data_IF_780417061340
#
_entry.id   IF_780417061340
#
_cell.length_a   1.000
_cell.length_b   1.000
_cell.length_c   1.000
_cell.angle_alpha   90.00
_cell.angle_beta   90.00
_cell.angle_gamma   90.00
#
_symmetry.space_group_name_H-M   'P 1'
#
loop_
_entity.id
_entity.type
_entity.pdbx_description
1 polymer ?
#
# COMPACT_ATOMS: atom_id res chain seq x y z
N UNK A 1 7.29 -1.76 5.49
CA UNK A 1 7.77 -2.22 3.65
C UNK A 1 7.53 -3.45 3.81
N UNK A 2 5.86 -3.19 2.70
CA UNK A 2 5.49 -4.88 2.77
C UNK A 2 5.76 -4.98 0.84
N UNK A 3 6.57 -6.15 0.67
CA UNK A 3 6.57 -6.13 -0.94
C UNK A 3 5.02 -7.02 -1.47
N UNK A 4 4.39 -6.29 -2.56
CA UNK A 4 3.58 -6.71 -2.88
C UNK A 4 2.31 -7.24 -2.47
N UNK A 5 1.95 -6.60 -1.41
CA UNK A 5 0.70 -6.77 -0.29
C UNK A 5 -0.71 -7.10 -1.16
N UNK A 6 -1.09 -7.87 -0.61
CA UNK A 6 -2.57 -8.21 -1.47
C UNK A 6 -3.77 -7.31 -0.50
N UNK A 7 -4.09 -6.16 -1.17
CA UNK A 7 -4.50 -5.29 -1.07
C UNK A 7 -5.92 -4.96 -1.29
N UNK A 8 -6.90 -5.95 -1.68
CA UNK A 8 -8.08 -6.24 -1.87
C UNK A 8 -8.28 -7.90 -1.67
N UNK A 9 -9.00 -8.26 -1.09
CA UNK A 9 -8.97 -9.69 -0.55
C UNK A 9 -10.32 -10.03 -1.76
N UNK A 10 -11.01 -9.40 -2.61
CA UNK A 10 -12.39 -10.38 -2.95
C UNK A 10 -11.37 -10.72 -4.61
N UNK A 11 -10.34 -9.91 -4.97
CA UNK A 11 -9.57 -10.18 -6.29
C UNK A 11 -9.00 -11.34 -5.27
N UNK A 12 -8.05 -10.81 -4.28
CA UNK A 12 -7.41 -12.26 -3.94
C UNK A 12 -8.34 -13.80 -3.83
N UNK A 13 -9.63 -13.64 -3.39
CA UNK A 13 -9.83 -14.71 -3.68
C UNK A 13 -10.76 -15.61 -4.51
N UNK A 14 -10.65 -14.53 -6.00
CA UNK A 14 -11.25 -14.99 -6.71
C UNK A 14 -10.03 -15.18 -8.38
N UNK A 15 -9.16 -13.73 -8.28
CA UNK A 15 -8.14 -13.59 -9.35
C UNK A 15 -7.20 -14.99 -9.47
N UNK A 16 -7.13 -15.47 -10.62
CA UNK A 16 -5.39 -16.55 -10.46
C UNK A 16 -4.55 -15.76 -10.51
N UNK A 17 -3.30 -16.33 -9.85
CA UNK A 17 -1.98 -15.42 -10.16
C UNK A 17 -1.79 -15.61 -11.19
N UNK A 18 -0.74 -14.59 -11.36
CA UNK A 18 0.05 -14.75 -13.14
C UNK A 18 0.79 -15.97 -13.53
N UNK A 19 1.81 -16.74 -12.17
CA UNK A 19 2.41 -18.17 -12.69
C UNK A 19 1.30 -19.12 -12.94
N UNK A 20 0.35 -19.11 -12.38
CA UNK A 20 -0.76 -20.35 -12.79
C UNK A 20 -1.29 -20.03 -14.29
N UNK A 21 -1.37 -18.62 -14.25
CA UNK A 21 -1.92 -18.15 -15.76
C UNK A 21 -0.94 -18.44 -16.85
N UNK A 22 0.47 -18.53 -16.71
CA UNK A 22 1.44 -19.08 -17.19
C UNK A 22 1.53 -20.55 -17.83
N UNK A 23 1.47 -21.06 -16.55
CA UNK A 23 1.62 -22.79 -16.86
C UNK A 23 0.34 -23.65 -16.25
N UNK A 24 -0.69 -23.53 -16.41
CA UNK A 24 -1.66 -24.38 -16.76
C UNK A 24 -1.91 -25.24 -16.47
N UNK A 25 -1.43 -26.26 -16.79
CA UNK A 25 -1.39 -27.70 -16.37
C UNK A 25 -0.69 -28.43 -15.15
N UNK A 26 -0.04 -27.21 -14.72
CA UNK A 26 0.42 -27.91 -13.06
C UNK A 26 -0.44 -27.55 -11.68
N UNK A 27 -1.75 -26.66 -13.05
CA UNK A 27 -3.18 -26.71 -12.06
C UNK A 27 -3.50 -25.42 -11.29
N UNK A 28 -4.55 -25.06 -10.84
CA UNK A 28 -4.97 -23.89 -10.73
C UNK A 28 -4.67 -23.68 -9.40
N UNK A 29 -4.09 -23.12 -8.70
CA UNK A 29 -3.95 -22.70 -6.61
C UNK A 29 -5.35 -22.52 -6.11
N UNK A 30 -6.23 -22.39 -6.91
CA UNK A 30 -7.48 -22.21 -6.56
C UNK A 30 -7.54 -21.95 -4.95
N UNK A 31 -7.89 -23.31 -4.54
CA UNK A 31 -8.10 -24.09 -3.19
C UNK A 31 -7.10 -23.16 -1.86
N UNK A 32 -5.88 -23.17 -2.87
CA UNK A 32 -5.11 -22.24 -1.82
C UNK A 32 -5.18 -20.79 -1.39
N UNK A 33 -5.27 -20.37 -2.81
CA UNK A 33 -5.79 -18.74 -2.22
C UNK A 33 -7.04 -18.53 -1.54
N UNK A 34 -8.32 -19.23 -1.53
CA UNK A 34 -9.49 -19.46 -1.18
C UNK A 34 -9.19 -19.25 0.30
N UNK A 35 -8.35 -20.56 0.53
CA UNK A 35 -8.12 -20.92 2.09
C UNK A 35 -6.97 -19.71 2.40
N UNK A 36 -6.45 -18.93 2.06
CA UNK A 36 -5.66 -17.98 2.72
C UNK A 36 -6.61 -17.12 3.18
N UNK A 37 -7.62 -16.79 2.24
CA UNK A 37 -8.25 -15.22 2.75
C UNK A 37 -9.33 -15.86 3.49
N UNK A 38 -10.19 -17.07 3.37
CA UNK A 38 -11.03 -17.50 4.12
C UNK A 38 -10.27 -18.15 5.47
N UNK A 39 -9.35 -19.05 5.80
CA UNK A 39 -9.21 -19.39 6.81
C UNK A 39 -7.50 -19.26 7.52
N UNK A 40 -6.85 -18.50 6.32
CA UNK A 40 -5.27 -18.11 6.65
C UNK A 40 -5.41 -16.48 6.75
N UNK A 41 -4.50 -16.25 6.37
CA UNK A 41 -4.05 -14.48 6.92
C UNK A 41 -4.94 -13.55 6.75
N UNK A 42 -5.79 -13.69 5.59
CA UNK A 42 -7.54 -12.92 5.54
C UNK A 42 -8.05 -13.17 6.37
N UNK A 43 -8.48 -14.58 7.24
CA UNK A 43 -9.05 -14.70 8.24
C UNK A 43 -10.38 -14.22 8.01
N UNK A 44 -11.22 -14.22 6.79
CA UNK A 44 -12.47 -13.63 6.52
C UNK A 44 -13.24 -14.75 7.41
N UNK A 45 -13.13 -15.52 7.48
CA UNK A 45 -14.21 -16.75 8.14
C UNK A 45 -15.31 -17.76 7.14
N UNK A 46 -15.22 -17.14 5.97
CA UNK A 46 -16.03 -17.55 4.83
C UNK A 46 -16.03 -16.93 3.60
N UNK A 47 -16.79 -17.37 2.74
CA UNK A 47 -16.83 -16.66 0.95
C UNK A 47 -17.57 -15.13 0.92
N UNK A 48 -17.24 -14.53 -0.27
CA UNK A 48 -17.45 -13.30 -0.11
C UNK A 48 -19.12 -12.24 0.11
N UNK A 49 -19.78 -13.18 -0.17
CA UNK A 49 -21.33 -13.23 0.33
C UNK A 49 -21.55 -13.30 1.55
N UNK A 50 -20.69 -13.82 2.35
CA UNK A 50 -21.01 -14.63 3.93
C UNK A 50 -20.30 -13.38 5.00
N UNK A 51 -19.13 -13.17 4.72
CA UNK A 51 -17.80 -12.26 5.51
C UNK A 51 -18.13 -11.02 4.79
N UNK A 52 -19.25 -10.64 4.14
CA UNK A 52 -18.66 -8.90 3.43
C UNK A 52 -17.71 -8.24 4.29
N UNK A 53 -18.51 -8.14 5.61
CA UNK A 53 -17.52 -6.94 6.60
C UNK A 53 -16.68 -7.26 6.67
N UNK A 54 -16.04 -8.22 6.63
CA UNK A 54 -14.40 -8.78 7.07
C UNK A 54 -13.70 -8.30 5.70
N UNK A 55 -14.34 -8.99 4.55
CA UNK A 55 -13.61 -8.85 3.38
C UNK A 55 -13.51 -6.67 3.22
N UNK A 56 -14.53 -6.12 3.45
CA UNK A 56 -14.23 -4.72 3.00
C UNK A 56 -13.42 -4.16 4.16
N UNK A 57 -13.22 -4.79 5.66
CA UNK A 57 -12.40 -3.76 6.46
C UNK A 57 -10.77 -4.68 6.15
N UNK A 58 -10.77 -5.91 5.25
CA UNK A 58 -9.26 -6.44 4.86
C UNK A 58 -9.05 -5.78 3.86
N UNK A 59 -10.06 -5.26 3.10
CA UNK A 59 -9.47 -4.48 1.91
C UNK A 59 -8.94 -2.93 1.91
N UNK A 60 -7.46 -2.92 2.05
CA UNK A 60 -7.01 -1.71 1.94
C UNK A 60 -7.62 -0.42 0.75
N UNK A 61 -7.77 -1.24 -0.23
CA UNK A 61 -7.32 -0.25 -1.35
C UNK A 61 -9.67 0.19 -1.17
N UNK A 62 -10.16 -0.02 -0.76
CA UNK A 62 -11.48 0.38 -0.22
C UNK A 62 -11.51 1.63 0.80
N UNK A 63 -10.58 1.62 1.03
CA UNK A 63 -9.97 2.96 1.85
C UNK A 63 -9.23 3.50 1.43
N UNK A 64 -8.25 3.25 0.51
CA UNK A 64 -7.45 3.83 0.07
C UNK A 64 -7.63 5.45 -0.68
N UNK A 65 -8.70 6.18 -0.52
CA UNK A 65 -9.47 7.55 -1.02
C UNK A 65 -8.66 7.87 0.97
N UNK A 66 -8.28 7.61 1.50
CA UNK A 66 -8.04 8.35 2.62
C UNK A 66 -6.96 8.41 3.38
N UNK A 67 -5.70 7.59 2.19
CA UNK A 67 -4.46 8.27 2.08
C UNK A 67 -4.37 9.52 1.93
N UNK A 68 -3.13 9.80 2.92
CA UNK A 68 -2.63 11.22 2.82
C UNK A 68 -1.04 10.94 2.26
N UNK A 69 -0.33 10.68 3.20
CA UNK A 69 1.12 10.47 2.70
C UNK A 69 1.45 9.84 1.58
N UNK A 70 2.57 10.11 1.03
CA UNK A 70 3.44 9.40 0.28
C UNK A 70 3.49 8.16 0.20
N UNK A 71 3.28 7.51 -1.11
CA UNK A 71 3.20 6.03 -0.92
C UNK A 71 4.15 5.45 -2.47
N UNK A 72 5.50 4.76 -1.74
CA UNK A 72 6.19 3.56 -3.14
C UNK A 72 5.17 2.17 -3.19
N UNK A 73 4.95 2.07 -3.88
CA UNK A 73 4.51 0.62 -4.37
C UNK A 73 5.28 -0.06 -5.04
N UNK A 74 5.70 -1.02 -4.83
CA UNK A 74 6.71 -2.42 -5.67
C UNK A 74 6.20 -3.61 -5.71
N UNK A 75 6.03 -4.19 -7.05
CA UNK A 75 5.56 -5.30 -7.20
C UNK A 75 6.09 -5.90 -8.42
N UNK A 76 5.85 -7.13 -8.84
CA UNK A 76 6.59 -8.12 -9.61
C UNK A 76 5.85 -8.67 -10.87
N UNK A 77 6.07 -9.14 -11.92
CA UNK A 77 5.45 -9.37 -12.69
C UNK A 77 5.36 -11.09 -13.00
N UNK A 78 5.70 -11.72 -12.24
CA UNK A 78 5.75 -13.21 -11.71
C UNK A 78 5.51 -13.41 -10.41
N UNK A 79 5.30 -12.70 -9.36
CA UNK A 79 4.71 -12.41 -8.49
C UNK A 79 3.00 -13.63 -8.15
N UNK A 80 3.04 -14.14 -7.13
CA UNK A 80 1.64 -15.02 -6.84
C UNK A 80 0.43 -13.27 -6.64
N UNK A 81 1.08 -12.12 -5.90
CA UNK A 81 -0.03 -11.58 -5.31
C UNK A 81 0.10 -10.61 -6.85
N UNK A 82 -1.12 -10.65 -7.83
CA UNK A 82 -1.42 -9.99 -8.96
C UNK A 82 -0.42 -8.11 -8.89
N UNK A 83 0.03 -7.87 -9.94
CA UNK A 83 0.31 -6.60 -9.94
C UNK A 83 -0.81 -5.08 -10.37
N UNK A 84 -1.88 -5.95 -10.61
CA UNK A 84 -2.88 -5.28 -10.35
C UNK A 84 -3.62 -4.50 -9.05
N UNK A 85 -2.97 -5.75 -7.68
CA UNK A 85 -3.64 -5.25 -6.39
C UNK A 85 -2.74 -3.69 -6.44
N UNK A 86 -1.20 -3.68 -6.79
CA UNK A 86 -0.74 -2.13 -6.42
C UNK A 86 -0.91 -1.11 -8.05
N UNK A 87 -1.57 -1.68 -8.77
CA UNK A 87 -1.96 -0.67 -9.77
C UNK A 87 -2.94 -0.19 -9.36
N UNK A 88 -3.96 -0.80 -8.85
CA UNK A 88 -5.50 -0.15 -8.41
C UNK A 88 -5.26 0.65 -7.00
N UNK A 89 -4.37 0.87 -6.37
CA UNK A 89 -4.17 1.51 -4.61
C UNK A 89 -3.28 3.16 -6.47
N UNK A 90 -2.23 2.46 -6.89
CA UNK A 90 -1.83 3.99 -7.77
C UNK A 90 -2.18 4.65 -8.24
N UNK A 91 -3.75 4.02 -9.23
CA UNK A 91 -4.75 4.81 -10.00
C UNK A 91 -5.33 5.61 -8.67
N UNK A 92 -5.59 4.95 -7.63
CA UNK A 92 -6.81 5.76 -6.50
C UNK A 92 -6.50 7.45 -5.94
N UNK A 93 -4.61 6.63 -5.83
CA UNK A 93 -3.93 8.02 -4.99
C UNK A 93 -3.02 9.28 -6.03
N UNK A 94 -3.13 8.59 -7.63
CA UNK A 94 -3.03 9.30 -8.77
C UNK A 94 -4.01 10.10 -8.92
N UNK A 95 -5.43 9.75 -8.93
CA UNK A 95 -6.74 10.55 -9.22
C UNK A 95 -6.92 11.38 -7.95
N UNK A 96 -6.29 11.52 -6.82
CA UNK A 96 -6.16 12.27 -5.82
C UNK A 96 -5.24 13.44 -5.60
N UNK A 97 -4.19 13.42 -6.71
CA UNK A 97 -2.99 14.10 -6.64
C UNK A 97 -2.18 13.50 -5.74
N UNK A 98 -2.21 12.30 -4.82
CA UNK A 98 -1.09 12.55 -4.03
C UNK A 98 0.04 11.89 -4.41
N UNK A 99 0.89 12.27 -3.82
CA UNK A 99 1.96 11.75 -4.32
C UNK A 99 2.83 10.17 -4.46
N UNK A 100 2.85 9.37 -5.61
CA UNK A 100 2.85 7.99 -5.67
C UNK A 100 3.94 7.95 -6.29
N UNK A 101 4.44 6.57 -6.26
CA UNK A 101 5.28 6.03 -7.30
C UNK A 101 4.92 4.77 -7.22
N UNK A 102 5.06 3.87 -8.43
CA UNK A 102 4.20 2.31 -8.77
C UNK A 102 6.26 2.15 -9.25
N UNK A 103 6.75 0.99 -9.29
CA UNK A 103 8.06 0.44 -9.51
C UNK A 103 7.21 -1.06 -9.52
N UNK A 104 7.72 -1.64 -11.16
CA UNK A 104 7.52 -3.03 -11.25
C UNK A 104 8.73 -3.85 -11.68
N UNK A 105 8.98 -4.80 -10.93
CA UNK A 105 10.17 -5.65 -11.72
C UNK A 105 9.57 -6.43 -12.02
N UNK A 106 10.20 -6.72 -13.44
CA UNK A 106 9.84 -7.75 -14.56
C UNK A 106 11.11 -9.23 -14.46
N UNK A 107 10.43 -10.16 -14.47
CA UNK A 107 11.04 -11.35 -13.92
C UNK A 107 11.46 -11.75 -12.93
N UNK A 108 10.68 -10.71 -11.98
CA UNK A 108 11.01 -10.84 -10.38
C UNK A 108 9.34 -11.86 -9.90
N UNK A 109 9.75 -12.02 -8.83
CA UNK A 109 8.70 -13.22 -8.06
C UNK A 109 8.13 -12.06 -6.75
N UNK A 110 7.50 -12.64 -6.05
CA UNK A 110 7.06 -12.40 -4.13
C UNK A 110 8.71 -11.99 -4.07
N UNK A 111 9.71 -11.70 -3.90
CA UNK A 111 10.71 -12.01 -3.75
C UNK A 111 11.71 -11.51 -5.04
N UNK A 112 12.77 -10.48 -5.09
CA UNK A 112 13.72 -10.38 -5.90
C UNK A 112 15.05 -11.05 -5.65
N UNK A 113 15.14 -11.03 -6.79
CA UNK A 113 16.69 -12.66 -6.84
C UNK A 113 17.78 -11.71 -8.07
N UNK A 114 17.12 -11.03 -9.00
CA UNK A 114 18.31 -10.54 -9.85
C UNK A 114 19.23 -9.41 -8.82
N UNK A 115 20.24 -9.84 -8.57
CA UNK A 115 21.12 -8.98 -8.12
C UNK A 115 21.41 -6.98 -8.75
N UNK A 116 21.05 -7.35 -10.21
CA UNK A 116 20.61 -5.68 -10.53
C UNK A 116 19.11 -5.09 -9.79
N UNK A 117 18.04 -5.93 -9.61
CA UNK A 117 17.09 -5.60 -9.48
C UNK A 117 17.00 -5.20 -7.79
N UNK A 118 17.86 -5.92 -7.29
CA UNK A 118 18.02 -5.90 -5.65
C UNK A 118 18.98 -4.55 -5.43
N UNK A 119 19.55 -4.02 -6.52
CA UNK A 119 20.49 -2.91 -6.49
C UNK A 119 19.31 -1.76 -6.53
N UNK A 120 18.59 -2.15 -7.64
CA UNK A 120 17.72 -0.98 -7.91
C UNK A 120 16.54 -0.77 -6.96
N UNK A 121 16.04 -1.41 -6.31
CA UNK A 121 15.18 -1.54 -5.55
C UNK A 121 15.13 -0.32 -4.39
N UNK A 122 16.77 -0.71 -3.70
CA UNK A 122 16.96 -0.61 -2.81
C UNK A 122 17.54 1.67 -3.05
N UNK A 123 17.72 1.34 -4.68
CA UNK A 123 18.08 2.65 -4.99
C UNK A 123 16.39 3.43 -4.47
N UNK A 124 15.73 3.05 -5.42
CA UNK A 124 14.40 3.18 -5.75
C UNK A 124 13.61 3.70 -4.36
N UNK A 125 13.99 3.16 -3.33
CA UNK A 125 13.41 3.25 -1.82
C UNK A 125 14.22 4.22 -1.50
N UNK A 126 15.82 4.47 -1.34
CA UNK A 126 16.60 5.63 -0.53
C UNK A 126 16.59 6.98 -1.08
N UNK A 127 16.26 6.82 -2.44
CA UNK A 127 15.67 8.19 -3.46
C UNK A 127 13.87 8.92 -2.79
N UNK A 128 13.36 7.26 -3.27
CA UNK A 128 11.73 7.88 -2.26
C UNK A 128 12.25 8.81 -0.89
N UNK A 129 12.42 7.77 -0.10
CA UNK A 129 13.14 8.47 1.41
C UNK A 129 13.54 10.17 1.52
N UNK A 130 14.25 10.00 0.83
CA UNK A 130 15.05 11.20 0.66
C UNK A 130 14.09 12.19 0.12
N UNK A 131 13.53 11.63 -1.12
CA UNK A 131 12.25 13.24 -1.64
C UNK A 131 11.10 13.71 -0.33
N UNK A 132 10.46 12.39 -0.28
CA UNK A 132 9.62 12.65 1.18
C UNK A 132 9.73 13.11 2.11
N UNK A 133 10.19 12.86 3.07
CA UNK A 133 11.03 13.16 4.32
C UNK A 133 11.87 14.64 4.33
N UNK A 134 12.27 14.80 3.17
CA UNK A 134 12.88 16.01 3.36
C UNK A 134 11.84 17.56 2.90
N UNK A 135 10.80 17.28 2.10
CA UNK A 135 10.01 17.72 1.93
C UNK A 135 8.82 17.66 3.30
N UNK A 136 8.74 17.04 3.93
CA UNK A 136 8.15 17.10 5.62
C UNK A 136 9.05 17.77 6.82
N UNK A 137 10.55 17.64 6.45
CA UNK A 137 11.15 18.88 7.11
C UNK A 137 11.31 20.12 6.51
N UNK A 138 10.91 20.42 5.24
CA UNK A 138 11.05 21.97 4.61
C UNK A 138 9.79 22.48 4.76
N UNK A 139 8.68 21.57 4.65
CA UNK A 139 7.14 21.70 5.32
C UNK A 139 6.71 22.27 7.13
N UNK A 140 7.43 21.27 7.62
CA UNK A 140 7.86 21.84 9.25
C UNK A 140 8.86 23.27 9.31
N UNK A 141 9.84 23.09 9.09
CA UNK A 141 10.82 24.36 9.09
C UNK A 141 10.16 25.67 8.40
N UNK A 142 9.04 25.42 7.61
CA UNK A 142 8.32 26.59 7.36
C UNK A 142 7.31 27.18 8.26
N UNK A 143 6.42 25.89 8.25
CA UNK A 143 5.40 26.49 9.78
C UNK A 143 5.91 26.44 11.18
N UNK A 144 7.54 26.50 11.18
CA UNK A 144 8.18 26.94 12.67
C UNK A 144 8.23 28.73 12.91
N UNK A 145 8.56 29.24 11.71
CA UNK A 145 8.88 30.50 11.13
C UNK A 145 7.23 31.36 11.20
N UNK A 146 6.55 30.63 11.52
CA UNK A 146 5.17 31.39 12.18
C UNK A 146 5.23 32.11 13.37
N UNK A 147 4.82 32.98 13.51
CA UNK A 147 5.23 34.28 14.96
C UNK A 147 5.36 33.49 16.03
N UNK A 148 5.67 33.62 17.27
CA UNK A 148 5.38 33.26 18.27
C UNK A 148 4.29 33.47 18.83
N UNK A 149 3.21 32.11 19.53
CA UNK A 149 1.97 32.56 19.89
C UNK A 149 2.11 33.47 21.19
N UNK A 150 1.17 34.73 21.03
CA UNK A 150 1.27 36.37 21.75
C UNK A 150 0.95 35.43 23.48
N UNK A 151 2.06 35.98 24.39
CA UNK A 151 2.08 35.33 25.87
C UNK A 151 0.39 35.59 26.30
N UNK A 152 -0.04 34.84 26.97
CA UNK A 152 -1.49 34.56 27.51
C UNK A 152 -1.59 36.14 28.68
N UNK A 153 -2.36 36.58 28.03
CA UNK A 153 -2.81 37.72 29.06
C UNK A 153 -3.19 37.85 30.55
N UNK A 154 -2.49 38.79 31.42
CA UNK A 154 -2.80 38.24 32.46
C UNK A 154 -4.19 38.58 33.11
N UNK A 155 -5.04 37.93 34.16
CA UNK A 155 -6.24 38.00 34.92
C UNK A 155 -6.62 39.59 34.85
N UNK A 156 -7.91 39.77 35.09
CA UNK A 156 -8.04 41.46 34.91
C UNK A 156 -8.49 41.23 36.33
N UNK A 157 -8.57 42.27 37.17
CA UNK A 157 -9.09 42.82 38.60
C UNK A 157 -10.78 41.94 38.50
N UNK A 158 -11.17 41.53 39.77
CA UNK A 158 -11.98 41.27 40.61
C UNK A 158 -12.59 42.19 40.13
N UNK A 159 -14.26 41.50 40.19
CA UNK A 159 -15.66 42.98 40.03
C UNK A 159 -16.01 42.80 41.94
N UNK A 160 -16.09 44.27 42.16
CA UNK A 160 -16.86 44.99 42.99
C UNK A 160 -18.10 44.20 43.35
#
# INVERSE_FOLDING_TARGET
MVWSAVTDLYGAWGEFDPVSRAVPEEGLSLQAQMGWVESGQGETGGSPSRARDRFEAGSPYLQAQDIRSPVLLITGDRDFVPMSQSERIFTVLHRQGRPARLVTYWGEGHFNWSPANIRDLYRQILSWLDETLAEDAAVMTRSTDASPIPAPRPPGPPRS
#
